data_IF_982144799360
#
_entry.id   IF_982144799360
#
_cell.length_a   1.000
_cell.length_b   1.000
_cell.length_c   1.000
_cell.angle_alpha   90.00
_cell.angle_beta   90.00
_cell.angle_gamma   90.00
#
_symmetry.space_group_name_H-M   'P 1'
#
loop_
_entity.id
_entity.type
_entity.pdbx_description
1 polymer ?
#
# COMPACT_ATOMS: atom_id res chain seq x y z
N UNK A 1 -15.75 -25.27 1.85
CA UNK A 1 -16.37 -26.01 1.78
C UNK A 1 -16.28 -26.80 0.17
N UNK A 2 -15.54 -27.66 -1.07
CA UNK A 2 -15.67 -28.49 -1.65
C UNK A 2 -14.91 -29.21 -1.75
N UNK A 3 -15.25 -30.83 -1.03
CA UNK A 3 -14.07 -31.66 -1.08
C UNK A 3 -14.34 -32.64 -2.60
N UNK A 4 -13.46 -32.69 -3.67
CA UNK A 4 -13.98 -33.90 -4.14
C UNK A 4 -13.05 -35.19 -3.81
N UNK A 5 -13.88 -36.49 -3.80
CA UNK A 5 -13.73 -37.82 -3.54
C UNK A 5 -12.20 -38.21 -4.72
N UNK A 6 -11.74 -39.01 -3.64
CA UNK A 6 -10.65 -39.96 -3.67
C UNK A 6 -11.21 -40.96 -5.06
N UNK A 7 -10.55 -41.25 -5.97
CA UNK A 7 -10.85 -42.71 -6.53
C UNK A 7 -9.61 -43.55 -6.56
N UNK A 8 -9.17 -44.58 -5.49
CA UNK A 8 -8.15 -45.20 -5.21
C UNK A 8 -8.27 -46.41 -5.86
N UNK A 9 -7.67 -46.85 -6.76
CA UNK A 9 -7.36 -48.14 -7.33
C UNK A 9 -5.44 -48.22 -7.19
N UNK A 10 -5.78 -49.12 -6.29
CA UNK A 10 -3.87 -49.69 -5.91
C UNK A 10 -4.43 -51.35 -6.73
N UNK A 11 -3.11 -51.21 -7.72
CA UNK A 11 -2.60 -51.82 -8.05
C UNK A 11 -0.73 -52.01 -7.39
N UNK A 12 -0.25 -53.05 -6.66
CA UNK A 12 1.32 -52.94 -6.34
C UNK A 12 1.64 -53.89 -7.52
N UNK A 13 2.51 -52.78 -8.60
CA UNK A 13 3.55 -53.57 -9.27
C UNK A 13 4.68 -52.89 -8.87
N UNK A 14 5.52 -53.79 -8.13
CA UNK A 14 6.91 -54.11 -8.31
C UNK A 14 7.91 -54.47 -9.55
N UNK A 15 8.92 -53.31 -9.28
CA UNK A 15 9.68 -53.32 -10.38
C UNK A 15 9.33 -53.41 -11.69
N UNK A 16 10.25 -51.94 -12.34
CA UNK A 16 9.86 -51.77 -14.34
C UNK A 16 10.75 -50.99 -14.38
N UNK A 17 12.35 -51.21 -15.01
CA UNK A 17 12.65 -50.10 -15.29
C UNK A 17 12.29 -49.41 -16.89
N UNK A 18 11.56 -48.30 -16.43
CA UNK A 18 11.27 -46.82 -17.37
C UNK A 18 12.03 -45.78 -17.51
N UNK A 19 12.51 -45.61 -18.53
CA UNK A 19 14.03 -44.17 -18.41
C UNK A 19 12.93 -43.42 -19.24
N UNK A 20 11.91 -42.34 -18.49
CA UNK A 20 11.03 -41.80 -18.93
C UNK A 20 10.55 -40.46 -17.99
N UNK A 21 10.84 -40.51 -16.59
CA UNK A 21 11.06 -39.91 -15.39
C UNK A 21 11.76 -38.19 -15.40
N UNK A 22 12.78 -38.12 -15.88
CA UNK A 22 13.59 -37.21 -16.24
C UNK A 22 13.31 -35.94 -16.82
N UNK A 23 12.34 -35.83 -17.60
CA UNK A 23 11.75 -34.87 -18.63
C UNK A 23 10.72 -33.98 -17.55
N UNK A 24 9.70 -34.59 -16.81
CA UNK A 24 8.68 -33.90 -16.50
C UNK A 24 9.11 -33.41 -14.77
N UNK A 25 9.92 -33.43 -14.35
CA UNK A 25 11.00 -32.66 -13.41
C UNK A 25 12.00 -31.63 -13.86
N UNK A 26 12.34 -31.85 -14.95
CA UNK A 26 13.07 -30.34 -15.61
C UNK A 26 11.86 -29.40 -16.11
N UNK A 27 11.11 -29.63 -16.31
CA UNK A 27 9.77 -28.59 -16.87
C UNK A 27 9.09 -27.62 -15.49
N UNK A 28 9.36 -28.12 -14.33
CA UNK A 28 8.72 -27.78 -13.26
C UNK A 28 10.05 -26.62 -12.69
N UNK A 29 10.96 -26.79 -12.60
CA UNK A 29 12.58 -26.58 -12.39
C UNK A 29 12.38 -25.23 -13.39
N UNK A 30 12.27 -25.26 -14.41
CA UNK A 30 12.51 -24.49 -15.64
C UNK A 30 11.38 -23.11 -15.37
N UNK A 31 9.75 -23.70 -14.76
CA UNK A 31 8.96 -23.24 -14.78
C UNK A 31 9.52 -22.14 -13.43
N UNK A 32 10.03 -22.89 -11.98
CA UNK A 32 10.41 -22.03 -10.94
C UNK A 32 11.24 -20.94 -11.48
N UNK A 33 12.29 -21.11 -12.21
CA UNK A 33 13.16 -20.65 -12.43
C UNK A 33 12.83 -19.76 -13.71
N UNK A 34 11.98 -19.31 -14.51
CA UNK A 34 11.24 -18.75 -14.89
C UNK A 34 10.78 -17.58 -14.17
N UNK A 35 9.71 -18.08 -13.07
CA UNK A 35 8.95 -17.11 -12.40
C UNK A 35 9.74 -16.35 -11.56
N UNK A 36 10.84 -17.02 -10.68
CA UNK A 36 12.37 -16.92 -10.11
C UNK A 36 12.99 -15.07 -11.26
N UNK A 37 12.91 -15.34 -11.85
CA UNK A 37 13.72 -14.07 -13.31
C UNK A 37 12.24 -13.05 -13.46
N UNK A 38 11.41 -13.70 -13.60
CA UNK A 38 10.30 -12.64 -13.65
C UNK A 38 10.12 -11.49 -12.49
N UNK A 39 9.55 -12.49 -11.52
CA UNK A 39 9.77 -11.70 -10.27
C UNK A 39 10.86 -10.62 -9.57
N UNK A 40 11.68 -11.02 -9.82
CA UNK A 40 12.91 -10.30 -9.95
C UNK A 40 13.33 -9.10 -10.60
N UNK A 41 12.73 -9.37 -11.97
CA UNK A 41 12.91 -8.34 -12.95
C UNK A 41 11.60 -7.07 -12.49
N UNK A 42 10.91 -7.61 -11.61
CA UNK A 42 9.64 -6.81 -11.53
C UNK A 42 10.26 -5.79 -9.67
N UNK A 43 10.96 -6.86 -9.35
CA UNK A 43 11.27 -5.86 -8.10
C UNK A 43 12.80 -5.18 -8.09
N UNK A 44 13.55 -5.23 -9.48
CA UNK A 44 14.48 -4.18 -9.58
C UNK A 44 14.23 -3.09 -9.98
N UNK A 45 14.50 -2.39 -9.21
CA UNK A 45 14.30 -0.59 -9.79
C UNK A 45 15.68 -0.03 -10.67
N UNK A 46 14.84 -0.14 -11.56
CA UNK A 46 15.30 0.89 -12.81
C UNK A 46 15.38 2.65 -12.92
N UNK A 47 16.61 2.75 -11.93
CA UNK A 47 16.88 4.30 -11.81
C UNK A 47 16.70 5.05 -13.19
N UNK A 48 17.23 4.56 -14.33
CA UNK A 48 17.33 5.31 -15.51
C UNK A 48 15.85 5.24 -15.84
N UNK A 49 14.86 5.29 -15.40
CA UNK A 49 13.38 5.54 -16.18
C UNK A 49 12.87 6.57 -15.27
N UNK A 50 13.59 7.49 -15.23
CA UNK A 50 13.34 9.03 -14.71
C UNK A 50 12.78 10.24 -16.05
N UNK A 51 12.65 9.71 -17.32
CA UNK A 51 12.39 10.28 -18.30
C UNK A 51 11.57 9.29 -18.87
N UNK A 52 9.81 10.75 -19.56
CA UNK A 52 8.69 10.01 -19.60
C UNK A 52 8.82 9.23 -20.88
N UNK A 53 9.36 8.00 -20.86
CA UNK A 53 9.01 7.57 -22.35
C UNK A 53 7.95 7.09 -22.97
N UNK A 54 6.92 7.84 -23.14
CA UNK A 54 5.62 7.61 -23.98
C UNK A 54 5.53 8.87 -25.11
N UNK A 55 5.01 8.44 -26.40
CA UNK A 55 5.24 8.42 -27.46
C UNK A 55 3.80 9.76 -27.34
N UNK A 56 4.11 10.71 -28.06
CA UNK A 56 3.02 12.12 -28.07
C UNK A 56 1.65 11.62 -28.25
N UNK A 57 1.80 10.95 -29.64
CA UNK A 57 0.48 10.46 -30.58
C UNK A 57 -0.31 9.46 -29.54
N UNK A 58 0.49 8.66 -28.68
CA UNK A 58 0.05 7.27 -27.71
C UNK A 58 -0.41 8.42 -26.49
N UNK A 59 -0.08 9.12 -26.22
CA UNK A 59 -1.10 9.99 -25.27
C UNK A 59 -2.08 10.38 -25.46
N UNK A 60 -2.11 11.33 -26.65
CA UNK A 60 -3.73 12.00 -26.84
C UNK A 60 -4.35 11.09 -27.27
N UNK A 61 -4.04 9.50 -28.08
CA UNK A 61 -4.90 8.71 -27.90
C UNK A 61 -5.31 8.17 -27.15
N UNK A 62 -4.32 8.02 -26.08
CA UNK A 62 -4.80 7.08 -24.72
C UNK A 62 -5.87 8.16 -23.89
N UNK A 63 -5.59 9.73 -23.65
CA UNK A 63 -6.44 10.54 -23.55
C UNK A 63 -7.93 10.37 -23.91
N UNK A 64 -7.77 10.27 -25.55
CA UNK A 64 -9.54 10.03 -26.16
C UNK A 64 -10.20 8.85 -25.29
N UNK A 65 -9.69 8.14 -25.32
CA UNK A 65 -10.06 6.58 -25.38
C UNK A 65 -10.40 6.26 -23.71
N UNK A 66 -9.94 7.29 -23.08
CA UNK A 66 -9.99 7.56 -21.85
C UNK A 66 -11.59 8.80 -21.25
N UNK A 67 -11.55 9.89 -22.18
CA UNK A 67 -12.41 10.52 -22.03
C UNK A 67 -13.91 9.64 -22.63
N UNK A 68 -13.78 9.26 -24.06
CA UNK A 68 -15.00 8.50 -24.51
C UNK A 68 -15.51 7.24 -23.33
N UNK A 69 -14.65 6.92 -22.53
CA UNK A 69 -15.20 5.38 -21.78
C UNK A 69 -15.69 6.41 -20.38
N UNK A 70 -15.18 7.08 -19.95
CA UNK A 70 -15.47 7.90 -18.63
C UNK A 70 -16.94 9.22 -19.33
N UNK A 71 -16.83 9.49 -20.06
CA UNK A 71 -18.51 9.35 -20.95
C UNK A 71 -19.99 8.78 -20.99
N UNK A 72 -19.47 7.52 -20.96
CA UNK A 72 -20.29 5.97 -21.50
C UNK A 72 -20.32 6.04 -19.92
N UNK A 73 -19.58 5.68 -18.81
CA UNK A 73 -19.74 6.04 -17.77
C UNK A 73 -21.03 5.87 -16.56
N UNK A 74 -21.34 7.69 -17.47
CA UNK A 74 -22.31 8.80 -17.30
C UNK A 74 -22.13 8.93 -15.84
N UNK A 75 -21.39 8.97 -15.39
CA UNK A 75 -21.19 9.19 -13.50
C UNK A 75 -21.92 10.73 -13.38
N UNK A 76 -22.47 10.55 -12.44
CA UNK A 76 -23.44 11.72 -11.91
C UNK A 76 -22.28 12.47 -11.66
N UNK A 77 -22.79 13.38 -12.04
CA UNK A 77 -21.71 15.02 -11.86
C UNK A 77 -22.01 15.57 -9.92
N UNK A 78 -21.51 14.62 -9.50
CA UNK A 78 -21.76 15.25 -7.97
C UNK A 78 -21.17 16.48 -7.76
N UNK A 79 -21.50 17.51 -8.00
CA UNK A 79 -21.52 19.00 -7.62
C UNK A 79 -20.48 18.99 -6.01
N UNK A 80 -19.99 19.70 -6.07
CA UNK A 80 -18.99 19.60 -4.52
C UNK A 80 -20.28 19.78 -3.44
N UNK A 81 -20.22 18.81 -2.82
CA UNK A 81 -20.74 18.07 -1.64
C UNK A 81 -21.28 19.67 -1.03
N UNK A 82 -22.22 20.10 -0.36
CA UNK A 82 -22.47 21.50 0.85
C UNK A 82 -21.79 21.54 1.88
N UNK A 83 -20.60 21.82 1.83
CA UNK A 83 -19.92 22.09 2.92
C UNK A 83 -20.96 22.23 4.40
N UNK A 84 -21.92 22.30 4.34
CA UNK A 84 -22.65 22.88 5.74
C UNK A 84 -23.99 21.33 5.54
N UNK A 85 -24.00 20.30 5.72
CA UNK A 85 -24.92 19.41 5.76
C UNK A 85 -25.09 19.82 7.27
N UNK A 86 -25.80 20.82 7.85
CA UNK A 86 -25.81 20.99 9.25
C UNK A 86 -27.33 20.35 9.72
N UNK A 87 -27.51 18.84 9.78
CA UNK A 87 -28.03 18.05 10.31
C UNK A 87 -29.33 18.78 10.82
N UNK A 88 -30.05 18.83 9.46
CA UNK A 88 -31.68 19.86 9.66
C UNK A 88 -32.03 20.93 10.24
N UNK A 89 -31.10 21.13 11.67
CA UNK A 89 -31.39 22.69 12.20
C UNK A 89 -31.21 24.21 11.96
N UNK A 90 -31.73 24.98 12.08
CA UNK A 90 -31.29 26.35 11.55
C UNK A 90 -30.10 26.44 12.02
N UNK A 91 -29.39 27.42 11.45
CA UNK A 91 -28.20 27.90 11.92
C UNK A 91 -28.42 28.74 13.07
N UNK A 92 -29.00 29.55 13.47
CA UNK A 92 -29.43 30.43 14.51
C UNK A 92 -29.74 29.48 15.40
N UNK A 93 -30.50 28.68 15.70
CA UNK A 93 -30.68 27.49 16.55
C UNK A 93 -28.85 26.73 17.38
N UNK A 94 -28.30 26.52 16.43
CA UNK A 94 -27.45 26.07 16.47
C UNK A 94 -26.64 26.74 17.05
N UNK A 95 -26.05 27.85 16.79
CA UNK A 95 -25.59 29.47 17.28
C UNK A 95 -25.80 29.83 18.63
N UNK A 96 -27.90 29.54 18.96
CA UNK A 96 -27.76 30.30 20.26
C UNK A 96 -28.05 29.46 21.53
N UNK A 97 -27.16 27.49 21.35
CA UNK A 97 -27.13 26.79 22.38
C UNK A 97 -25.88 27.58 22.98
N UNK A 98 -26.12 27.26 24.49
CA UNK A 98 -24.83 27.28 25.54
C UNK A 98 -23.87 26.96 25.04
N UNK A 99 -22.58 27.50 25.26
CA UNK A 99 -21.25 27.13 24.98
C UNK A 99 -20.17 26.29 25.66
N UNK A 100 -19.59 25.61 25.46
CA UNK A 100 -19.15 24.18 25.96
C UNK A 100 -18.98 25.25 27.21
N UNK A 101 -19.12 23.82 28.37
CA UNK A 101 -18.61 24.42 29.94
C UNK A 101 -17.19 24.62 30.19
N UNK A 102 -16.57 25.18 30.88
CA UNK A 102 -15.31 25.75 30.88
C UNK A 102 -14.32 24.63 31.69
N UNK A 103 -15.29 23.30 32.40
CA UNK A 103 -14.66 22.65 32.81
C UNK A 103 -13.93 21.22 31.70
N UNK A 104 -14.93 21.47 30.12
CA UNK A 104 -14.19 20.64 29.63
C UNK A 104 -12.92 21.27 29.17
N UNK A 105 -12.80 22.61 28.58
CA UNK A 105 -11.51 23.02 28.42
C UNK A 105 -10.29 23.48 28.71
N UNK A 106 -10.63 23.13 29.93
CA UNK A 106 -9.34 22.81 31.40
C UNK A 106 -9.03 21.15 31.16
N UNK A 107 -10.16 20.37 30.53
CA UNK A 107 -9.45 18.93 30.75
C UNK A 107 -8.59 18.87 29.33
N UNK A 108 -9.55 19.90 28.51
CA UNK A 108 -8.42 19.59 27.08
C UNK A 108 -7.24 20.06 27.44
N UNK A 109 -7.01 21.36 27.96
CA UNK A 109 -5.43 22.38 28.41
C UNK A 109 -4.59 21.00 29.29
N UNK A 110 -5.14 20.35 30.18
CA UNK A 110 -4.40 19.56 31.21
C UNK A 110 -4.01 18.46 30.36
N UNK A 111 -4.87 17.86 29.37
CA UNK A 111 -4.38 16.99 28.45
C UNK A 111 -3.23 17.03 27.73
N UNK A 112 -3.46 18.28 26.73
CA UNK A 112 -2.35 18.35 26.14
C UNK A 112 -0.81 18.79 26.89
N UNK A 113 -1.26 19.24 27.78
CA UNK A 113 -0.07 19.65 28.66
C UNK A 113 1.06 18.44 29.30
N UNK A 114 -0.14 16.85 29.25
CA UNK A 114 0.28 15.81 29.74
C UNK A 114 0.92 15.38 28.32
N UNK A 115 0.46 15.58 27.38
CA UNK A 115 1.14 15.00 25.69
C UNK A 115 2.58 15.98 25.57
N UNK A 116 2.48 17.35 25.66
CA UNK A 116 3.57 17.87 25.77
C UNK A 116 4.43 17.16 26.32
N UNK A 117 4.28 16.78 27.89
CA UNK A 117 5.59 16.29 28.29
C UNK A 117 6.02 14.95 28.04
N UNK A 118 5.02 14.20 27.36
CA UNK A 118 5.57 13.20 26.91
C UNK A 118 6.25 13.10 25.45
N UNK A 119 6.05 13.96 24.95
CA UNK A 119 6.51 14.34 23.42
C UNK A 119 8.09 14.66 23.79
N UNK A 120 8.75 15.40 24.97
CA UNK A 120 9.77 15.81 25.73
C UNK A 120 10.29 14.92 25.68
N UNK A 121 9.98 13.82 26.13
CA UNK A 121 10.59 12.70 26.44
C UNK A 121 11.20 12.10 25.47
N UNK A 122 10.42 12.22 24.16
CA UNK A 122 10.85 11.43 22.79
C UNK A 122 12.15 11.85 22.34
N UNK A 123 13.46 11.61 22.93
CA UNK A 123 14.93 12.34 22.55
C UNK A 123 15.87 11.06 22.42
N UNK A 124 17.31 11.00 21.69
CA UNK A 124 17.94 10.00 21.59
C UNK A 124 18.73 10.03 22.88
N UNK A 125 18.70 9.48 23.44
CA UNK A 125 19.90 9.58 24.66
C UNK A 125 21.55 8.74 24.01
N UNK A 126 22.01 9.72 24.31
CA UNK A 126 23.53 9.65 23.91
C UNK A 126 24.11 8.70 24.63
N UNK A 127 25.04 7.55 24.27
CA UNK A 127 26.06 6.73 25.10
C UNK A 127 26.96 7.01 24.55
N UNK A 128 27.46 6.84 23.75
CA UNK A 128 28.45 6.93 22.67
C UNK A 128 29.09 7.95 21.46
N UNK A 129 30.46 8.40 21.69
CA UNK A 129 30.31 9.51 20.40
C UNK A 129 30.19 8.55 19.04
N UNK A 130 29.62 9.41 18.27
CA UNK A 130 28.93 8.94 17.05
C UNK A 130 30.29 9.22 16.12
N UNK A 131 31.01 9.84 16.14
CA UNK A 131 32.15 11.02 15.54
C UNK A 131 33.63 11.08 16.13
N UNK A 132 34.46 10.41 15.65
CA UNK A 132 35.75 10.04 16.24
C UNK A 132 36.61 10.84 15.72
N UNK A 133 37.38 12.20 16.29
CA UNK A 133 38.63 12.48 15.33
C UNK A 133 39.82 11.80 15.93
N UNK A 134 40.24 11.50 14.41
CA UNK A 134 41.78 10.92 13.77
C UNK A 134 42.69 11.85 13.61
N UNK A 135 43.20 13.16 14.57
CA UNK A 135 44.43 13.42 14.78
C UNK A 135 45.12 13.10 15.62
N UNK A 136 46.72 12.55 15.06
CA UNK A 136 47.68 12.13 15.78
C UNK A 136 48.02 13.53 16.03
N UNK A 137 48.63 13.74 17.59
CA UNK A 137 49.15 15.16 18.01
C UNK A 137 50.75 15.12 16.77
N UNK A 138 51.41 16.69 16.91
CA UNK A 138 52.08 16.92 16.27
C UNK A 138 53.98 16.21 16.82
#
# INVERSE_FOLDING_TARGET
>A
MFISLTATSGDDSYGGIQSGSVHLAKGDDQNALNRIIHQTAANVIDVSALDSQLEQHEYLNRGRQYSQRVSLLALPAAGAPCLLDSGGAPPQEVLARPPLAPAHLHRVDALIERVQQVLADVQVEHKEDLVVQLCSPP
#
